data_IF_073636142517
#
_entry.id   IF_073636142517
#
_cell.length_a   1.000
_cell.length_b   1.000
_cell.length_c   1.000
_cell.angle_alpha   90.00
_cell.angle_beta   90.00
_cell.angle_gamma   90.00
#
_symmetry.space_group_name_H-M   'P 1'
#
loop_
_entity.id
_entity.type
_entity.pdbx_description
1 polymer ?
#
# COMPACT_ATOMS: atom_id res chain seq x y z
N UNK A 1 4.04 -2.81 -18.25
CA UNK A 1 3.00 -3.87 -19.03
C UNK A 1 3.01 -5.30 -18.21
N UNK A 2 2.05 -5.77 -17.73
CA UNK A 2 1.73 -6.75 -17.24
C UNK A 2 1.87 -7.79 -17.68
N UNK A 3 2.01 -9.12 -17.23
CA UNK A 3 2.33 -10.44 -17.35
C UNK A 3 1.94 -11.23 -16.62
N UNK A 4 1.52 -12.37 -17.12
CA UNK A 4 1.20 -13.92 -16.41
C UNK A 4 2.24 -14.45 -15.24
N UNK A 5 1.40 -14.42 -14.15
CA UNK A 5 2.19 -14.61 -12.81
C UNK A 5 2.98 -12.84 -12.20
N UNK A 6 2.45 -11.67 -12.66
CA UNK A 6 2.87 -10.58 -11.86
C UNK A 6 2.11 -10.49 -10.41
N UNK A 7 2.34 -10.30 -9.27
CA UNK A 7 1.79 -10.16 -8.08
C UNK A 7 0.98 -8.39 -8.52
N UNK A 8 0.03 -8.93 -8.38
CA UNK A 8 -0.92 -7.32 -8.87
C UNK A 8 -2.27 -6.97 -7.37
N UNK A 9 -2.32 -5.49 -7.44
CA UNK A 9 -3.14 -5.02 -6.53
C UNK A 9 -4.33 -4.46 -7.86
N UNK A 10 -5.56 -4.81 -7.23
CA UNK A 10 -6.92 -4.11 -7.74
C UNK A 10 -7.37 -3.59 -7.13
N UNK A 11 -7.89 -2.25 -7.42
CA UNK A 11 -8.78 -1.31 -6.82
C UNK A 11 -9.85 -1.59 -7.50
N UNK A 12 -10.86 -1.66 -6.51
CA UNK A 12 -12.35 -1.62 -7.48
C UNK A 12 -13.25 -0.88 -6.23
N UNK A 13 -14.85 -0.61 -6.66
CA UNK A 13 -15.79 -0.40 -6.36
C UNK A 13 -16.66 -1.32 -5.33
N UNK A 14 -16.42 -1.52 -3.54
CA UNK A 14 -17.39 -2.41 -3.25
C UNK A 14 -18.58 -2.37 -3.43
N UNK A 15 -19.45 -3.11 -2.89
CA UNK A 15 -21.26 -3.11 -3.07
C UNK A 15 -21.64 -1.70 -2.01
N UNK A 16 -21.01 -1.77 -0.72
CA UNK A 16 -21.30 -0.37 -0.41
C UNK A 16 -21.06 0.94 -1.17
N UNK A 17 -20.28 0.93 -2.01
CA UNK A 17 -19.73 2.22 -3.02
C UNK A 17 -18.21 2.51 -2.52
N UNK A 18 -17.53 1.92 -1.37
CA UNK A 18 -16.20 2.32 -0.95
C UNK A 18 -15.42 1.64 -1.88
N UNK A 19 -14.47 2.27 -1.71
CA UNK A 19 -13.31 1.20 -2.71
C UNK A 19 -12.86 0.20 -2.35
N UNK A 20 -12.38 -0.79 -2.62
CA UNK A 20 -11.84 -2.11 -1.68
C UNK A 20 -10.38 -2.16 -2.78
N UNK A 21 -9.72 -2.80 -1.96
CA UNK A 21 -8.27 -3.05 -2.61
C UNK A 21 -8.11 -4.88 -2.78
N UNK A 22 -8.07 -5.40 -3.59
CA UNK A 22 -7.54 -6.66 -3.36
C UNK A 22 -6.03 -7.19 -4.37
N UNK A 23 -5.70 -8.31 -3.75
CA UNK A 23 -4.24 -8.59 -4.42
C UNK A 23 -4.15 -10.06 -5.04
N UNK A 24 -3.82 -10.40 -6.11
CA UNK A 24 -3.63 -11.52 -6.60
C UNK A 24 -2.57 -11.69 -7.61
N UNK A 25 -3.08 -12.67 -8.89
CA UNK A 25 -1.93 -12.65 -9.85
C UNK A 25 -1.98 -12.52 -11.04
N UNK A 26 -1.52 -11.81 -12.30
CA UNK A 26 -2.42 -12.10 -13.70
C UNK A 26 -2.26 -13.26 -14.26
N UNK A 27 -3.17 -13.65 -14.34
CA UNK A 27 -3.70 -15.58 -15.45
C UNK A 27 -3.68 -15.00 -16.58
N UNK A 28 -3.91 -13.78 -16.98
CA UNK A 28 -3.47 -13.88 -18.64
C UNK A 28 -4.29 -12.57 -18.95
N UNK A 29 -3.42 -11.85 -20.59
CA UNK A 29 -3.69 -10.50 -20.89
C UNK A 29 -4.33 -10.57 -21.97
N UNK A 30 -5.24 -10.10 -22.44
CA UNK A 30 -6.31 -10.23 -23.44
C UNK A 30 -5.62 -9.04 -24.57
N UNK A 31 -4.32 -8.68 -25.18
CA UNK A 31 -4.18 -7.81 -26.16
C UNK A 31 -3.50 -6.41 -24.99
N UNK A 32 -3.30 -5.46 -25.93
CA UNK A 32 -2.58 -4.46 -25.19
C UNK A 32 -3.29 -3.43 -24.60
N UNK A 33 -4.66 -3.51 -24.43
CA UNK A 33 -5.66 -2.50 -23.38
C UNK A 33 -6.90 -2.86 -23.27
N UNK A 34 -6.79 -4.55 -23.71
CA UNK A 34 -8.08 -5.18 -22.87
C UNK A 34 -8.13 -5.86 -21.50
N UNK A 35 -9.17 -6.53 -21.11
CA UNK A 35 -8.82 -6.32 -19.75
C UNK A 35 -8.07 -7.89 -19.58
N UNK A 36 -7.49 -7.69 -18.54
CA UNK A 36 -6.44 -8.43 -17.35
C UNK A 36 -7.42 -9.94 -16.50
N UNK A 37 -6.98 -11.13 -16.90
CA UNK A 37 -7.48 -11.97 -16.27
C UNK A 37 -6.81 -12.09 -14.71
N UNK A 38 -7.53 -11.84 -13.48
CA UNK A 38 -6.64 -11.70 -12.35
C UNK A 38 -7.03 -13.11 -11.66
N UNK A 39 -6.47 -13.79 -10.93
CA UNK A 39 -6.43 -14.76 -9.75
C UNK A 39 -6.37 -14.23 -8.61
N UNK A 40 -7.40 -13.84 -8.31
CA UNK A 40 -6.95 -13.18 -6.70
C UNK A 40 -6.68 -14.27 -5.94
N UNK A 41 -6.35 -13.43 -4.30
CA UNK A 41 -6.08 -14.45 -3.61
C UNK A 41 -7.19 -14.71 -2.83
N UNK A 42 -7.43 -16.24 -2.36
CA UNK A 42 -8.45 -17.01 -1.94
C UNK A 42 -9.53 -17.24 -2.36
N UNK A 43 -9.65 -16.92 -3.67
CA UNK A 43 -10.83 -17.06 -5.01
C UNK A 43 -9.93 -18.30 -5.39
N UNK A 44 -11.33 -18.99 -6.19
CA UNK A 44 -10.89 -20.02 -7.13
C UNK A 44 -11.17 -20.56 -8.34
N UNK A 45 -11.02 -18.80 -8.95
CA UNK A 45 -11.58 -18.53 -10.71
C UNK A 45 -10.73 -17.41 -10.54
N UNK A 46 -10.12 -16.99 -11.94
CA UNK A 46 -10.06 -15.89 -12.71
C UNK A 46 -10.90 -14.92 -13.20
N UNK A 47 -11.24 -13.70 -12.07
CA UNK A 47 -11.95 -12.53 -13.27
C UNK A 47 -11.39 -11.75 -14.09
N UNK A 48 -12.18 -11.08 -15.01
CA UNK A 48 -11.73 -10.03 -15.98
C UNK A 48 -11.76 -9.09 -15.75
N UNK A 49 -10.71 -8.31 -15.60
CA UNK A 49 -10.82 -6.84 -14.68
C UNK A 49 -10.04 -5.71 -15.97
N UNK A 50 -11.05 -5.02 -16.07
CA UNK A 50 -10.43 -3.51 -17.02
C UNK A 50 -9.29 -3.26 -16.35
N UNK A 51 -7.50 -3.44 -17.15
CA UNK A 51 -6.58 -2.79 -16.74
C UNK A 51 -6.32 -1.54 -16.11
N UNK A 52 -7.87 -0.38 -16.53
CA UNK A 52 -7.38 0.56 -15.37
C UNK A 52 -7.58 0.59 -13.71
N UNK A 53 -8.04 -1.14 -13.42
CA UNK A 53 -8.09 -0.76 -12.01
C UNK A 53 -6.93 -1.71 -11.47
N UNK A 54 -5.76 -2.21 -11.98
CA UNK A 54 -5.01 -3.04 -12.08
C UNK A 54 -3.86 -2.37 -11.77
N UNK A 55 -3.23 -3.02 -11.09
CA UNK A 55 -1.12 -1.82 -11.30
C UNK A 55 -0.60 -3.28 -10.22
N UNK A 56 0.65 -3.31 -10.75
CA UNK A 56 1.51 -4.21 -10.63
C UNK A 56 1.86 -3.88 -9.01
N UNK A 57 2.09 -4.82 -8.18
CA UNK A 57 2.53 -4.38 -6.39
C UNK A 57 3.66 -3.86 -6.52
N UNK A 58 3.95 -2.87 -5.76
CA UNK A 58 5.21 -2.32 -5.56
C UNK A 58 5.14 -1.63 -4.30
N UNK A 59 6.20 -1.78 -3.71
CA UNK A 59 6.60 -0.51 -2.13
C UNK A 59 5.65 0.70 -2.39
N UNK A 60 5.67 0.98 -2.92
CA UNK A 60 4.73 2.56 -3.37
C UNK A 60 3.56 2.91 -3.24
N UNK A 61 2.76 1.70 -3.91
CA UNK A 61 1.57 1.24 -3.90
C UNK A 61 0.64 0.59 -3.44
N UNK A 62 1.30 0.47 -2.02
CA UNK A 62 0.95 -0.72 -1.00
C UNK A 62 0.62 0.46 0.21
N UNK A 63 -0.97 0.85 0.08
CA UNK A 63 -1.29 1.73 1.32
C UNK A 63 -2.25 1.48 2.36
N UNK A 64 -2.57 1.82 3.65
CA UNK A 64 -3.46 1.37 4.35
C UNK A 64 -4.19 2.50 4.31
N UNK A 65 -5.14 2.63 4.44
CA UNK A 65 -5.85 3.47 4.70
C UNK A 65 -7.13 2.97 6.17
N UNK A 66 -7.00 4.08 7.33
CA UNK A 66 -7.69 3.61 8.76
C UNK A 66 -8.89 4.96 8.97
N UNK A 67 -9.59 4.86 9.82
CA UNK A 67 -10.44 5.87 10.55
C UNK A 67 -9.69 5.60 11.78
N UNK A 68 -9.83 7.05 12.14
CA UNK A 68 -9.36 7.68 13.25
C UNK A 68 -7.91 8.80 13.37
N UNK A 69 -8.25 9.76 14.13
CA UNK A 69 -7.40 10.82 14.13
C UNK A 69 -6.68 10.49 15.52
N UNK A 70 -7.01 9.76 16.02
CA UNK A 70 -6.40 9.06 17.55
C UNK A 70 -5.07 8.54 17.00
N UNK A 71 -4.87 7.74 16.07
CA UNK A 71 -3.74 6.93 15.18
C UNK A 71 -2.59 7.61 14.79
N UNK A 72 -2.72 9.39 14.69
CA UNK A 72 -1.57 10.02 14.30
C UNK A 72 -1.02 11.21 15.48
N UNK A 73 -2.35 11.14 16.75
CA UNK A 73 -1.72 11.98 17.50
C UNK A 73 -0.90 11.14 18.77
N UNK A 74 -2.18 9.53 19.07
CA UNK A 74 -1.72 8.80 20.13
C UNK A 74 -0.08 7.92 19.97
N UNK A 75 1.00 8.32 20.56
CA UNK A 75 1.94 7.57 20.32
C UNK A 75 2.19 5.41 19.97
N UNK A 76 1.15 5.16 21.50
CA UNK A 76 1.43 3.90 21.28
C UNK A 76 0.34 3.48 19.94
N UNK A 77 -0.84 4.36 19.15
CA UNK A 77 -1.10 3.51 18.45
C UNK A 77 -0.88 4.13 17.34
N UNK A 78 0.32 5.17 16.72
CA UNK A 78 0.96 5.35 15.60
C UNK A 78 2.00 4.42 15.60
N UNK A 79 2.87 4.03 16.77
CA UNK A 79 3.58 2.98 16.52
C UNK A 79 3.11 1.32 16.02
N UNK A 80 1.70 1.32 16.36
CA UNK A 80 1.07 -0.02 15.74
C UNK A 80 1.20 0.19 14.44
N UNK A 81 1.14 1.50 13.45
CA UNK A 81 0.92 1.56 12.33
C UNK A 81 1.92 0.63 11.17
N UNK A 82 2.91 0.85 11.84
CA UNK A 82 4.17 0.14 10.90
C UNK A 82 3.99 -1.57 10.83
N UNK A 83 3.39 -2.39 12.33
CA UNK A 83 2.70 -3.46 12.43
C UNK A 83 1.86 -3.79 10.90
N UNK A 84 1.08 -2.90 11.61
CA UNK A 84 -0.16 -3.15 10.24
C UNK A 84 0.21 -2.89 8.82
N UNK A 85 1.24 -1.76 8.09
CA UNK A 85 1.25 -1.58 7.25
C UNK A 85 2.51 -2.57 6.43
N UNK A 86 2.97 -3.03 7.56
CA UNK A 86 3.92 -4.64 7.33
C UNK A 86 2.97 -5.97 6.88
N UNK A 87 2.01 -6.19 7.42
CA UNK A 87 0.92 -7.03 7.28
C UNK A 87 0.29 -6.85 6.33
N UNK A 88 0.04 -5.68 6.09
CA UNK A 88 -0.48 -5.12 4.55
C UNK A 88 0.49 -6.07 2.95
N UNK A 89 1.83 -5.29 3.77
CA UNK A 89 3.13 -5.31 2.43
C UNK A 89 3.03 -7.22 2.42
N UNK A 90 2.97 -7.67 3.48
CA UNK A 90 3.30 -9.15 3.69
C UNK A 90 2.23 -9.52 2.32
N UNK A 91 0.82 -9.69 2.68
CA UNK A 91 -0.28 -9.74 2.03
C UNK A 91 -0.45 -9.50 0.57
N UNK A 92 0.00 -8.19 -0.05
CA UNK A 92 0.32 -8.20 -0.78
C UNK A 92 1.62 -8.70 -1.65
N UNK A 93 1.90 -9.85 -0.88
CA UNK A 93 3.50 -10.69 -1.62
C UNK A 93 4.62 -9.47 -1.96
N UNK A 94 5.00 -8.56 -1.02
CA UNK A 94 5.96 -7.57 -0.85
C UNK A 94 7.13 -8.13 -0.01
N UNK A 95 8.27 -8.52 -0.41
CA UNK A 95 9.81 -8.87 0.39
C UNK A 95 10.31 -7.80 0.53
N UNK A 96 10.14 -7.83 1.89
CA UNK A 96 10.90 -6.57 3.07
C UNK A 96 11.98 -7.04 3.17
N UNK A 97 13.05 -6.47 3.20
CA UNK A 97 14.30 -7.08 3.18
C UNK A 97 14.52 -6.78 4.56
N UNK A 98 14.39 -5.80 5.57
CA UNK A 98 14.34 -5.30 6.61
C UNK A 98 13.59 -4.11 6.61
N UNK A 99 12.96 -3.48 8.04
CA UNK A 99 12.29 -3.03 8.53
C UNK A 99 12.45 -2.28 9.97
N UNK A 100 12.83 -0.96 10.14
CA UNK A 100 13.45 0.17 11.24
C UNK A 100 12.15 0.58 11.90
N UNK A 101 11.63 0.65 12.68
CA UNK A 101 10.91 1.72 13.56
C UNK A 101 11.37 2.39 13.81
N UNK A 102 11.16 3.62 13.84
CA UNK A 102 11.43 5.16 14.58
C UNK A 102 10.59 5.71 16.15
N UNK A 103 10.44 4.67 16.40
CA UNK A 103 10.32 4.81 18.20
C UNK A 103 8.56 5.55 18.03
N UNK A 104 8.24 6.63 18.06
CA UNK A 104 7.30 6.90 18.28
C UNK A 104 6.85 7.94 16.91
N UNK A 105 7.67 7.64 16.03
CA UNK A 105 8.17 8.27 14.60
C UNK A 105 8.56 9.65 14.86
N UNK A 106 9.01 10.22 13.17
CA UNK A 106 9.29 11.69 13.08
C UNK A 106 8.36 13.00 12.36
N UNK A 107 7.77 13.71 13.32
CA UNK A 107 6.67 14.23 12.58
C UNK A 107 7.46 15.35 11.39
N UNK A 108 7.41 14.94 10.53
CA UNK A 108 7.66 16.43 9.16
C UNK A 108 6.90 17.72 9.49
N UNK A 109 7.68 18.47 8.71
CA UNK A 109 7.08 20.11 8.42
C UNK A 109 5.70 20.27 8.21
N UNK A 110 5.22 18.43 7.29
CA UNK A 110 3.73 19.14 6.75
C UNK A 110 2.87 18.14 7.18
N UNK A 111 3.15 18.01 8.44
CA UNK A 111 2.16 17.11 9.51
C UNK A 111 2.06 15.72 9.04
N UNK A 112 2.81 15.08 8.36
CA UNK A 112 2.76 14.04 8.48
C UNK A 112 3.94 13.16 9.28
N UNK A 113 4.17 11.93 9.48
CA UNK A 113 4.81 11.20 10.58
C UNK A 113 5.84 10.24 9.67
N UNK A 114 6.48 10.38 9.70
CA UNK A 114 7.68 9.11 9.09
C UNK A 114 7.76 7.86 10.49
N UNK A 115 7.28 6.68 9.99
CA UNK A 115 7.45 5.68 11.36
C UNK A 115 8.30 4.93 10.96
N UNK A 116 8.88 4.64 10.14
CA UNK A 116 9.63 3.33 10.08
C UNK A 116 10.78 3.60 8.63
N UNK A 117 11.98 3.21 8.54
CA UNK A 117 12.82 3.21 7.50
C UNK A 117 12.86 1.76 6.97
N UNK A 118 12.84 1.19 5.87
CA UNK A 118 12.78 -0.28 5.30
C UNK A 118 13.76 0.25 4.26
N UNK A 119 14.32 -1.58 3.98
CA UNK A 119 14.91 -1.65 2.36
C UNK A 119 14.19 -2.63 1.88
N UNK A 120 13.79 -2.75 0.32
CA UNK A 120 13.30 -4.03 -0.27
C UNK A 120 13.63 -4.14 -1.50
N UNK A 121 14.03 -5.02 -1.73
CA UNK A 121 15.12 -5.44 -3.41
C UNK A 121 16.34 -3.94 -3.75
N UNK A 122 16.79 -3.84 -2.14
CA UNK A 122 18.44 -3.50 -2.58
C UNK A 122 17.79 -1.67 -2.32
N UNK A 123 16.62 -1.31 -2.51
CA UNK A 123 16.00 0.17 -2.48
C UNK A 123 15.94 0.62 -0.63
N UNK A 124 16.20 1.69 -0.39
CA UNK A 124 15.62 2.25 0.44
C UNK A 124 13.90 3.36 0.78
N UNK A 125 13.63 3.01 1.78
CA UNK A 125 11.44 3.11 1.80
C UNK A 125 11.49 4.22 2.87
N UNK A 126 11.11 4.89 3.42
CA UNK A 126 9.99 5.62 4.86
C UNK A 126 8.69 5.29 4.43
N UNK A 127 8.83 4.45 5.36
CA UNK A 127 6.91 4.30 6.04
C UNK A 127 6.34 5.54 6.56
N UNK A 128 4.89 6.29 5.64
CA UNK A 128 4.83 7.37 6.04
C UNK A 128 3.54 7.23 6.81
N UNK A 129 2.90 8.09 7.31
CA UNK A 129 1.52 7.94 8.26
C UNK A 129 0.96 9.73 7.40
N UNK A 130 0.27 9.62 7.11
CA UNK A 130 -0.40 11.52 6.80
C UNK A 130 -2.07 11.31 6.85
N UNK A 131 -2.79 12.40 7.24
CA UNK A 131 -4.30 12.32 7.16
C UNK A 131 -4.49 12.47 5.13
N UNK A 132 -5.77 11.91 4.86
CA UNK A 132 -6.19 12.37 3.81
C UNK A 132 -6.32 13.97 3.18
N UNK A 133 -6.07 14.69 2.21
CA UNK A 133 -6.55 15.89 2.15
C UNK A 133 -8.35 16.32 2.20
N UNK A 134 -8.61 14.78 1.65
CA UNK A 134 -10.35 15.24 1.65
C UNK A 134 -11.07 14.67 2.84
N UNK A 135 -10.05 14.06 3.19
CA UNK A 135 -10.99 12.90 4.52
C UNK A 135 -10.08 13.01 5.74
N UNK A 136 -10.10 14.30 6.65
CA UNK A 136 -9.11 14.51 7.67
C UNK A 136 -9.18 13.12 8.95
N UNK A 137 -10.49 12.52 8.99
CA UNK A 137 -10.59 11.73 10.08
C UNK A 137 -9.90 10.10 9.67
N UNK A 138 -9.31 9.98 8.45
CA UNK A 138 -8.70 8.84 7.32
C UNK A 138 -6.65 9.32 7.42
N UNK A 139 -6.68 8.18 8.36
CA UNK A 139 -5.03 7.98 8.06
C UNK A 139 -4.63 7.49 7.15
N UNK A 140 -3.80 8.13 6.27
CA UNK A 140 -3.67 6.68 5.25
C UNK A 140 -1.53 6.42 5.58
N UNK A 141 -1.10 5.39 5.36
CA UNK A 141 0.08 4.76 5.86
C UNK A 141 0.23 4.38 4.19
N UNK A 142 1.54 4.49 4.02
CA UNK A 142 2.08 3.83 2.61
C UNK A 142 4.12 4.26 3.10
N UNK A 143 4.41 3.27 2.05
CA UNK A 143 5.91 3.83 1.72
C UNK A 143 6.07 4.58 0.49
N UNK A 144 7.06 5.14 0.98
CA UNK A 144 7.88 6.51 0.30
C UNK A 144 9.05 6.15 -0.16
N UNK A 145 9.60 6.91 -0.94
CA UNK A 145 10.84 7.00 -1.39
C UNK A 145 11.67 8.00 0.19
N UNK A 146 13.34 7.90 0.60
CA UNK A 146 13.05 8.92 0.72
C UNK A 146 13.47 10.16 0.16
N UNK A 147 12.07 11.07 0.27
CA UNK A 147 12.44 12.51 -0.27
C UNK A 147 14.35 13.25 -0.34
N UNK A 148 15.13 13.56 -0.97
CA UNK A 148 16.24 13.99 -0.79
C UNK A 148 16.20 15.01 0.10
N UNK A 149 16.39 15.09 1.43
CA UNK A 149 16.65 16.06 1.84
C UNK A 149 18.13 17.00 1.70
N UNK A 150 17.74 17.39 1.02
CA UNK A 150 18.83 18.57 0.81
C UNK A 150 18.94 20.02 1.96
N UNK A 151 19.63 19.33 2.99
CA UNK A 151 20.49 20.16 4.57
C UNK A 151 21.00 21.19 4.20
#
# INVERSE_FOLDING_TARGET
MLHPGDRVRVETTADDGFPVVRYGFVGGVNGADGPVVVMLDGELGGDEIDLRHVQAVCITNVELCLAGDDLMSEPDLRRGLVALWHAEADTAGLDVDSLHALGDGLRDSNGSWALAELVAGGEQYVVRAFHMPNEPDVVRVRADRPDHWEM
#
